data_IF_431518195414
#
_entry.id   IF_431518195414
#
_cell.length_a   1.000
_cell.length_b   1.000
_cell.length_c   1.000
_cell.angle_alpha   90.00
_cell.angle_beta   90.00
_cell.angle_gamma   90.00
#
_symmetry.space_group_name_H-M   'P 1'
#
loop_
_entity.id
_entity.type
_entity.pdbx_description
1 polymer ?
#
# COMPACT_ATOMS: atom_id res chain seq x y z
N UNK A 1 -1.11 10.70 18.51
CA UNK A 1 -0.22 10.57 19.37
C UNK A 1 0.68 10.61 17.72
N UNK A 2 1.62 11.47 16.87
CA UNK A 2 2.01 11.24 15.29
C UNK A 2 2.97 10.04 15.69
N UNK A 3 2.77 8.94 14.94
CA UNK A 3 3.62 8.39 14.20
C UNK A 3 4.52 8.45 12.88
N UNK A 4 5.96 8.12 12.83
CA UNK A 4 6.78 8.70 11.58
C UNK A 4 7.44 7.53 11.59
N UNK A 5 7.61 7.49 9.78
CA UNK A 5 8.41 6.58 9.14
C UNK A 5 7.75 5.20 8.75
N UNK A 6 7.07 5.58 7.32
CA UNK A 6 6.77 4.27 6.78
C UNK A 6 7.94 3.74 5.90
N UNK A 7 7.96 2.32 5.92
CA UNK A 7 8.47 1.34 5.45
C UNK A 7 8.12 0.78 4.09
N UNK A 8 8.89 1.87 2.80
CA UNK A 8 8.29 1.39 1.55
C UNK A 8 9.39 0.30 1.10
N UNK A 9 8.64 -0.99 -0.07
CA UNK A 9 8.94 -1.61 -1.21
C UNK A 9 8.51 -1.42 -2.39
N UNK A 10 9.09 -1.27 -3.51
CA UNK A 10 8.74 -0.74 -4.65
C UNK A 10 8.95 -2.39 -5.68
N UNK A 11 8.12 -2.64 -6.13
CA UNK A 11 8.11 -3.56 -7.14
C UNK A 11 7.82 -2.99 -8.61
N UNK A 12 8.55 -4.26 -9.79
CA UNK A 12 7.95 -3.65 -10.89
C UNK A 12 7.59 -5.02 -11.62
N UNK A 13 6.98 -5.31 -12.46
CA UNK A 13 6.72 -6.29 -13.12
C UNK A 13 5.87 -6.69 -14.25
N UNK A 14 4.95 -7.72 -15.28
CA UNK A 14 4.25 -7.75 -16.13
C UNK A 14 3.08 -7.24 -15.26
N UNK A 15 2.57 -5.76 -16.49
CA UNK A 15 1.34 -5.10 -16.25
C UNK A 15 0.34 -6.04 -15.50
N UNK A 16 -0.01 -6.87 -16.55
CA UNK A 16 -1.16 -7.77 -16.50
C UNK A 16 -1.54 -8.32 -15.38
N UNK A 17 -0.36 -8.79 -14.38
CA UNK A 17 -0.11 -9.78 -13.04
C UNK A 17 -0.67 -8.81 -11.78
N UNK A 18 -0.28 -7.48 -12.06
CA UNK A 18 -0.73 -6.29 -11.11
C UNK A 18 -1.72 -6.10 -10.24
N UNK A 19 -2.83 -6.73 -10.54
CA UNK A 19 -4.35 -6.88 -10.04
C UNK A 19 -4.17 -8.36 -8.43
N UNK A 20 -3.41 -9.35 -9.26
CA UNK A 20 -3.65 -10.54 -8.92
C UNK A 20 -2.04 -10.60 -8.06
N UNK A 21 -0.86 -9.73 -7.88
CA UNK A 21 -0.24 -9.43 -6.81
C UNK A 21 -0.69 -8.50 -5.56
N UNK A 22 -2.18 -7.55 -5.92
CA UNK A 22 -2.42 -6.63 -4.72
C UNK A 22 -3.57 -7.63 -4.16
N UNK A 23 -4.06 -8.64 -4.71
CA UNK A 23 -5.32 -9.82 -4.23
C UNK A 23 -4.19 -10.67 -3.34
N UNK A 24 -3.33 -10.76 -3.81
CA UNK A 24 -2.28 -11.36 -2.80
C UNK A 24 -1.66 -10.96 -1.67
N UNK A 25 -0.82 -9.51 -1.66
CA UNK A 25 -1.01 -8.63 -0.62
C UNK A 25 -1.95 -8.30 0.67
N UNK A 26 -3.04 -8.21 -0.18
CA UNK A 26 -4.42 -8.21 0.99
C UNK A 26 -4.89 -9.64 1.09
N UNK A 27 -4.30 -10.46 0.91
CA UNK A 27 -4.59 -11.73 2.15
C UNK A 27 -3.55 -12.09 2.88
N UNK A 28 -2.40 -11.30 2.59
CA UNK A 28 -1.06 -10.82 3.71
C UNK A 28 -1.00 -10.06 4.54
N UNK A 29 -2.25 -9.24 4.74
CA UNK A 29 -2.60 -7.97 5.44
C UNK A 29 -1.57 -6.80 4.70
N UNK A 30 -0.92 -7.24 3.88
CA UNK A 30 0.28 -5.74 3.60
C UNK A 30 -0.35 -4.68 2.73
N UNK A 31 -0.19 -3.65 3.02
CA UNK A 31 -0.65 -2.29 2.18
C UNK A 31 0.13 -2.06 1.01
N UNK A 32 -0.37 -2.12 0.36
CA UNK A 32 -0.40 -1.89 -1.35
C UNK A 32 -0.54 -1.20 -2.28
N UNK A 33 -0.71 -0.64 -3.17
CA UNK A 33 -1.06 -0.13 -4.37
C UNK A 33 0.03 0.21 -5.45
N UNK A 34 -0.91 0.50 -6.95
CA UNK A 34 -0.24 1.18 -8.22
C UNK A 34 0.94 2.59 -7.68
N UNK A 35 1.67 2.46 -8.38
CA UNK A 35 2.54 3.49 -8.29
C UNK A 35 2.98 4.11 -10.16
N UNK A 36 3.30 5.43 -10.20
CA UNK A 36 4.24 5.93 -11.69
C UNK A 36 5.35 5.15 -11.60
N UNK A 37 5.82 4.41 -12.63
CA UNK A 37 7.36 4.60 -12.70
C UNK A 37 8.31 5.56 -12.38
N UNK A 38 9.21 5.40 -11.93
CA UNK A 38 10.08 6.50 -11.00
C UNK A 38 11.01 7.07 -12.13
N UNK A 39 11.62 5.90 -13.11
CA UNK A 39 12.48 6.22 -13.95
C UNK A 39 11.90 5.71 -15.63
N UNK A 40 12.20 6.60 -16.24
CA UNK A 40 11.68 6.90 -17.95
C UNK A 40 12.35 6.06 -18.75
N UNK A 41 13.02 4.86 -18.81
CA UNK A 41 12.83 4.04 -19.79
C UNK A 41 11.94 3.80 -20.17
N UNK A 42 11.99 3.05 -21.71
CA UNK A 42 11.10 2.88 -22.66
C UNK A 42 10.33 1.04 -21.91
N UNK A 43 11.12 0.54 -21.90
CA UNK A 43 10.96 -0.61 -20.98
C UNK A 43 10.54 -0.96 -19.76
N UNK A 44 10.45 0.44 -19.04
CA UNK A 44 9.81 0.92 -17.27
C UNK A 44 8.34 1.37 -17.93
N UNK A 45 8.00 1.59 -19.03
CA UNK A 45 6.67 2.00 -18.95
C UNK A 45 5.53 1.32 -19.52
N UNK A 46 6.15 0.15 -20.05
CA UNK A 46 5.11 -0.87 -20.08
C UNK A 46 4.72 -2.01 -18.72
N UNK A 47 5.53 -1.48 -17.75
CA UNK A 47 5.65 -2.65 -16.33
C UNK A 47 4.50 -1.72 -15.59
N UNK A 48 3.93 -2.97 -14.86
CA UNK A 48 2.77 -2.75 -13.70
C UNK A 48 3.79 -2.57 -12.50
N UNK A 49 3.64 -1.32 -11.99
CA UNK A 49 4.77 -0.45 -10.55
C UNK A 49 3.39 -1.06 -9.36
N UNK A 50 4.37 -1.50 -8.50
CA UNK A 50 3.23 -1.45 -7.41
C UNK A 50 4.35 -1.09 -6.07
N UNK A 51 3.77 -0.42 -5.47
CA UNK A 51 4.25 0.06 -3.69
C UNK A 51 3.33 -0.74 -2.98
N UNK A 52 4.24 -1.74 -1.45
CA UNK A 52 4.22 -1.44 -0.51
C UNK A 52 4.14 -1.50 0.82
N UNK A 53 3.77 -0.74 1.59
CA UNK A 53 3.93 0.22 2.67
C UNK A 53 3.54 0.00 4.04
N UNK A 54 4.21 -0.31 5.11
CA UNK A 54 4.50 -0.88 6.12
C UNK A 54 4.89 0.22 7.45
N UNK A 55 4.49 -0.30 8.67
CA UNK A 55 4.95 0.31 9.81
C UNK A 55 5.00 0.00 11.08
N UNK A 56 5.56 0.14 11.79
CA UNK A 56 5.69 -0.76 13.27
C UNK A 56 5.22 0.09 14.33
N UNK A 57 5.10 1.71 14.29
CA UNK A 57 4.49 2.65 15.41
C UNK A 57 5.67 2.91 15.51
N UNK A 58 6.82 3.11 15.00
CA UNK A 58 7.93 3.59 15.50
C UNK A 58 8.54 4.59 14.06
N UNK A 59 9.49 5.78 14.28
CA UNK A 59 10.22 6.40 13.45
C UNK A 59 11.31 6.27 12.65
N UNK A 60 12.14 5.09 13.64
CA UNK A 60 13.18 4.36 13.40
C UNK A 60 12.75 2.61 13.31
N UNK A 61 12.18 2.45 12.54
CA UNK A 61 11.92 0.71 12.18
C UNK A 61 13.10 -0.27 12.28
N UNK A 62 13.16 -1.32 13.17
CA UNK A 62 14.22 -2.14 13.88
C UNK A 62 14.57 -2.45 12.14
N UNK A 63 15.91 -2.91 11.59
CA UNK A 63 16.70 -3.87 10.98
C UNK A 63 15.95 -4.79 10.62
N UNK A 64 15.31 -5.75 11.42
CA UNK A 64 14.88 -7.12 11.46
C UNK A 64 13.32 -6.61 11.35
N UNK A 65 12.61 -5.62 11.73
CA UNK A 65 11.46 -5.38 10.44
C UNK A 65 11.36 -4.96 8.84
N UNK A 66 12.51 -4.00 9.08
CA UNK A 66 13.09 -3.85 7.56
C UNK A 66 13.33 -4.97 6.45
N UNK A 67 13.90 -6.22 7.14
CA UNK A 67 14.26 -7.54 6.50
C UNK A 67 12.74 -8.48 6.15
N UNK A 68 12.10 -8.01 7.17
CA UNK A 68 10.79 -9.52 7.30
C UNK A 68 10.01 -8.75 5.84
N UNK A 69 9.74 -7.37 5.78
CA UNK A 69 8.92 -6.37 5.13
C UNK A 69 9.84 -6.80 3.67
N UNK A 70 10.66 -6.67 3.59
CA UNK A 70 11.15 -6.75 2.17
C UNK A 70 11.59 -8.58 1.98
N UNK A 71 11.85 -8.99 2.81
CA UNK A 71 11.59 -10.54 2.26
C UNK A 71 10.22 -11.09 1.85
N UNK A 72 8.85 -10.74 2.65
CA UNK A 72 8.04 -11.10 2.34
C UNK A 72 7.63 -10.79 0.97
N UNK A 73 7.34 -9.16 0.58
CA UNK A 73 7.20 -8.34 -0.43
C UNK A 73 7.64 -8.98 -1.79
N UNK A 74 9.32 -9.30 -1.54
CA UNK A 74 9.75 -10.19 -2.55
C UNK A 74 9.28 -11.75 -3.20
N UNK A 75 9.27 -12.33 -1.86
CA UNK A 75 8.78 -13.78 -2.16
C UNK A 75 7.36 -13.64 -2.63
N UNK A 76 6.66 -12.42 -2.27
CA UNK A 76 5.28 -12.83 -3.06
C UNK A 76 5.38 -11.84 -4.44
N UNK A 77 5.70 -11.08 -4.22
CA UNK A 77 6.21 -10.80 -6.23
C UNK A 77 6.56 -11.45 -7.08
N UNK A 78 7.93 -12.53 -6.65
CA UNK A 78 8.24 -13.52 -7.27
C UNK A 78 7.51 -14.08 -8.12
N UNK A 79 6.33 -14.74 -7.13
CA UNK A 79 5.61 -15.29 -7.82
C UNK A 79 4.50 -14.63 -8.84
N UNK A 80 4.07 -13.45 -9.29
CA UNK A 80 4.10 -12.79 -10.26
C UNK A 80 4.85 -12.34 -11.00
N UNK A 81 6.06 -12.63 -11.27
CA UNK A 81 6.78 -12.22 -12.00
C UNK A 81 7.26 -10.73 -11.46
N UNK A 82 7.25 -10.33 -10.67
CA UNK A 82 7.93 -8.84 -9.87
C UNK A 82 9.19 -8.94 -9.60
N UNK A 83 9.73 -8.26 -9.67
CA UNK A 83 11.12 -7.97 -9.10
C UNK A 83 11.14 -6.59 -8.29
N UNK A 84 12.41 -6.73 -7.22
CA UNK A 84 12.88 -5.51 -6.55
C UNK A 84 13.28 -4.25 -7.13
N UNK A 85 12.72 -3.38 -6.80
CA UNK A 85 12.95 -2.02 -7.39
C UNK A 85 14.11 -0.72 -6.54
N UNK A 86 13.36 -0.74 -5.44
CA UNK A 86 13.46 -0.09 -4.32
C UNK A 86 13.17 -0.33 -3.00
N UNK A 87 13.69 -0.39 -1.78
CA UNK A 87 13.20 -0.33 -0.59
C UNK A 87 13.53 1.17 0.24
N UNK A 88 13.17 1.51 1.20
CA UNK A 88 13.76 2.36 1.97
C UNK A 88 12.56 2.95 3.59
N UNK A 89 13.35 3.66 4.30
CA UNK A 89 12.00 4.18 5.18
C UNK A 89 11.71 5.58 4.60
N UNK A 90 10.33 5.53 4.30
CA UNK A 90 10.43 7.57 3.77
C UNK A 90 9.65 7.81 4.74
N UNK A 91 10.97 8.43 5.56
CA UNK A 91 10.66 9.95 6.78
C UNK A 91 9.52 11.03 6.12
N UNK A 92 8.35 10.90 5.88
CA UNK A 92 7.54 12.04 5.35
C UNK A 92 6.74 11.97 6.06
N UNK A 93 6.57 12.85 7.38
CA UNK A 93 5.58 13.32 8.15
C UNK A 93 4.17 12.02 9.12
N UNK A 94 3.79 12.35 9.27
CA UNK A 94 2.81 11.24 10.63
C UNK A 94 2.35 10.06 8.64
N UNK A 95 2.50 9.34 9.14
CA UNK A 95 1.39 8.07 7.78
C UNK A 95 0.53 7.72 9.00
N UNK A 96 -0.78 8.69 8.27
CA UNK A 96 -2.17 7.88 8.88
C UNK A 96 -2.50 6.93 7.90
N UNK A 97 -3.03 5.52 8.12
CA UNK A 97 -3.68 4.28 7.94
C UNK A 97 -5.07 4.79 7.65
N UNK A 98 -5.79 4.74 6.68
CA UNK A 98 -6.85 5.33 6.36
C UNK A 98 -7.52 3.85 5.63
N UNK A 99 -9.06 3.73 5.70
CA UNK A 99 -9.76 2.71 4.64
C UNK A 99 -10.50 3.95 3.90
N UNK A 100 -10.88 3.01 2.88
CA UNK A 100 -11.58 3.18 1.54
C UNK A 100 -12.65 2.30 1.19
N UNK A 101 -13.65 2.54 1.96
CA UNK A 101 -15.33 1.45 1.81
C UNK A 101 -16.13 1.84 0.91
N UNK A 102 -16.63 1.00 0.27
CA UNK A 102 -17.86 1.41 -0.20
C UNK A 102 -19.02 1.35 0.72
N UNK A 103 -20.12 2.91 0.59
CA UNK A 103 -21.26 2.96 1.52
C UNK A 103 -21.82 2.20 1.80
N UNK A 104 -22.03 1.12 0.38
CA UNK A 104 -23.53 0.89 -0.08
C UNK A 104 -23.40 -0.80 0.48
N UNK A 105 -22.17 -1.42 0.73
CA UNK A 105 -22.36 -2.76 1.16
C UNK A 105 -21.17 -2.69 2.58
N UNK A 106 -20.94 -1.58 3.10
CA UNK A 106 -19.63 -1.66 3.97
C UNK A 106 -18.64 -2.17 3.62
N UNK A 107 -17.83 -2.71 3.02
CA UNK A 107 -16.74 -3.69 2.45
C UNK A 107 -15.66 -2.46 2.40
N UNK A 108 -14.39 -3.01 2.74
CA UNK A 108 -13.15 -2.25 2.49
C UNK A 108 -12.75 -2.50 0.93
N UNK A 109 -12.17 -1.81 0.52
CA UNK A 109 -12.01 -1.01 -1.05
C UNK A 109 -10.50 -1.09 -0.78
N UNK A 110 -9.93 -0.08 0.23
CA UNK A 110 -7.99 -0.12 0.06
C UNK A 110 -7.96 0.11 1.29
N UNK A 111 -6.77 -0.31 1.95
CA UNK A 111 -6.19 0.21 3.13
C UNK A 111 -4.56 0.70 2.14
N UNK A 112 -4.75 1.57 2.97
CA UNK A 112 -3.72 2.91 2.96
C UNK A 112 -3.25 3.88 3.63
N UNK A 113 -2.24 4.19 3.83
CA UNK A 113 -1.53 4.94 4.34
C UNK A 113 -1.55 6.72 3.50
N UNK A 114 -1.85 7.76 4.02
CA UNK A 114 -2.22 9.54 3.70
C UNK A 114 -2.97 9.19 2.74
N UNK A 115 -3.81 8.17 2.84
CA UNK A 115 -5.15 8.16 1.67
C UNK A 115 -6.05 9.47 2.13
N UNK A 116 -6.28 10.14 1.49
CA UNK A 116 -6.68 11.61 1.44
C UNK A 116 -8.53 11.68 0.54
N UNK A 117 -9.71 12.19 0.66
CA UNK A 117 -10.38 12.32 -0.49
C UNK A 117 -9.68 12.91 -2.03
N UNK A 118 -9.15 13.29 -1.73
CA UNK A 118 -8.91 13.46 -3.26
C UNK A 118 -7.90 12.11 -4.33
N UNK A 119 -7.91 10.67 -3.66
CA UNK A 119 -7.87 9.42 -3.90
C UNK A 119 -9.09 9.03 -4.56
N UNK A 120 -10.10 9.65 -4.22
CA UNK A 120 -11.05 8.77 -4.22
C UNK A 120 -11.80 8.79 -5.88
N UNK A 121 -11.31 9.61 -6.64
CA UNK A 121 -11.45 9.63 -7.83
C UNK A 121 -10.74 8.78 -8.77
N UNK A 122 -9.39 8.62 -8.65
CA UNK A 122 -8.41 7.66 -8.94
C UNK A 122 -8.83 5.87 -8.53
N UNK A 123 -9.13 5.91 -7.72
CA UNK A 123 -10.06 4.45 -6.51
C UNK A 123 -11.13 3.77 -7.73
N UNK A 124 -11.81 5.23 -7.96
CA UNK A 124 -13.21 5.18 -8.45
C UNK A 124 -12.78 4.39 -9.54
N UNK A 125 -12.10 5.07 -10.61
CA UNK A 125 -11.35 4.38 -12.05
C UNK A 125 -11.16 3.10 -12.14
N UNK A 126 -10.41 3.08 -10.88
CA UNK A 126 -9.16 1.68 -10.78
C UNK A 126 -10.63 0.82 -10.26
N UNK A 127 -11.47 0.84 -9.59
CA UNK A 127 -12.29 -0.48 -9.14
C UNK A 127 -13.75 -0.21 -9.70
N UNK A 128 -14.24 0.46 -10.75
CA UNK A 128 -15.56 0.84 -10.98
C UNK A 128 -16.12 1.53 -10.24
N UNK A 129 -16.08 1.54 -8.70
CA UNK A 129 -16.99 2.34 -7.68
C UNK A 129 -17.27 3.32 -7.92
N UNK A 130 -18.31 4.27 -8.13
CA UNK A 130 -18.64 5.62 -8.22
C UNK A 130 -18.04 6.14 -6.69
N UNK A 131 -17.56 7.20 -7.12
CA UNK A 131 -16.93 8.30 -6.49
C UNK A 131 -17.76 8.98 -5.42
N UNK A 132 -19.20 8.98 -5.18
CA UNK A 132 -20.34 8.91 -4.44
C UNK A 132 -20.80 7.92 -3.55
N UNK A 133 -19.99 6.88 -3.50
CA UNK A 133 -20.52 5.45 -3.33
C UNK A 133 -18.28 5.29 -2.15
N UNK A 134 -17.76 6.16 -2.50
CA UNK A 134 -16.28 5.46 -1.67
C UNK A 134 -16.46 6.82 -0.54
N UNK A 135 -15.99 6.23 0.37
CA UNK A 135 -15.99 7.03 1.94
C UNK A 135 -14.04 6.89 2.25
N UNK A 136 -13.41 7.64 2.79
CA UNK A 136 -12.18 7.36 3.18
C UNK A 136 -12.42 7.53 5.27
N UNK A 137 -12.45 6.46 6.07
CA UNK A 137 -12.18 6.14 7.50
C UNK A 137 -11.43 5.41 7.65
N UNK A 138 -11.57 6.10 9.36
CA UNK A 138 -10.41 5.51 9.61
C UNK A 138 -10.68 3.76 9.87
N UNK A 139 -9.26 3.22 10.30
CA UNK A 139 -9.40 1.72 10.63
C UNK A 139 -10.16 1.89 11.70
N UNK A 140 -11.70 0.71 11.87
CA UNK A 140 -12.07 -0.02 13.47
C UNK A 140 -11.23 -0.69 14.22
N UNK A 141 -10.50 0.18 15.56
CA UNK A 141 -9.90 -0.48 16.38
C UNK A 141 -8.35 0.25 16.44
N UNK A 142 -8.26 1.21 15.75
CA UNK A 142 -6.69 2.04 16.11
C UNK A 142 -6.46 2.55 17.61
N UNK A 143 -7.22 2.60 18.19
CA UNK A 143 -7.61 3.00 19.99
C UNK A 143 -7.97 2.20 21.16
N UNK A 144 -8.32 1.09 21.14
CA UNK A 144 -8.35 -0.18 22.05
C UNK A 144 -7.18 -0.54 22.37
N UNK A 145 -6.12 0.29 22.24
CA UNK A 145 -4.81 -0.76 23.07
C UNK A 145 -4.66 0.21 24.26
N UNK A 146 -5.30 -0.36 25.72
CA UNK A 146 -4.72 0.27 26.84
C UNK A 146 -3.16 0.86 26.55
N UNK A 147 -2.89 1.79 26.84
CA UNK A 147 -1.53 3.01 27.42
C UNK A 147 -1.00 1.49 28.41
N UNK A 148 0.05 0.71 27.66
CA UNK A 148 1.48 -0.16 28.84
C UNK A 148 2.57 0.60 29.50
#
# INVERSE_FOLDING_TARGET
>A
MTIRGALTVELSGPYEARTALLDAFAAESIAARYITPQAVGPDEEGKGWVRAEFHEGTDSPSADFGQDCLSRCTSIGQQFGYVLRSHGVVIGGAAQMRHIVDTRTGELVIKGFNVGPEFLAIISEETGIPVKYLDVREPPGMWDVPEA
#
